data_IF_740562724702
#
_entry.id   IF_740562724702
#
_cell.length_a   1.000
_cell.length_b   1.000
_cell.length_c   1.000
_cell.angle_alpha   90.00
_cell.angle_beta   90.00
_cell.angle_gamma   90.00
#
_symmetry.space_group_name_H-M   'P 1'
#
loop_
_entity.id
_entity.type
_entity.pdbx_description
1 polymer ?
#
# COMPACT_ATOMS: atom_id res chain seq x y z
N UNK A 1 -12.53 4.49 14.24
CA UNK A 1 -12.78 5.77 13.18
C UNK A 1 -12.91 4.78 11.87
N UNK A 2 -13.68 5.34 10.54
CA UNK A 2 -13.45 4.43 9.35
C UNK A 2 -12.52 4.95 8.69
N UNK A 3 -12.02 3.77 7.60
CA UNK A 3 -10.92 3.81 6.76
C UNK A 3 -12.00 5.36 5.73
N UNK A 4 -11.20 5.47 4.97
CA UNK A 4 -11.12 6.53 4.31
C UNK A 4 -10.71 6.57 2.68
N UNK A 5 -11.49 6.03 2.00
CA UNK A 5 -10.48 5.70 0.88
C UNK A 5 -9.78 7.10 0.34
N UNK A 6 -8.39 6.36 -0.32
CA UNK A 6 -7.68 7.61 -1.02
C UNK A 6 -8.15 7.88 -3.00
N UNK A 7 -8.85 9.28 -2.84
CA UNK A 7 -9.20 9.29 -4.67
C UNK A 7 -8.49 8.65 -5.99
N UNK A 8 -9.25 8.08 -6.24
CA UNK A 8 -8.39 7.00 -7.26
C UNK A 8 -8.15 5.96 -7.01
N UNK A 9 -8.31 5.34 -5.65
CA UNK A 9 -7.99 3.79 -5.70
C UNK A 9 -8.70 3.43 -5.26
N UNK A 10 -8.85 2.19 -5.37
CA UNK A 10 -9.80 0.94 -4.86
C UNK A 10 -9.77 0.40 -3.66
N UNK A 11 -8.22 0.44 -3.42
CA UNK A 11 -7.82 -0.66 -2.17
C UNK A 11 -7.45 -0.13 -1.28
N UNK A 12 -7.03 1.41 -1.31
CA UNK A 12 -5.84 2.13 -0.59
C UNK A 12 -6.76 3.14 -0.14
N UNK A 13 -6.98 2.72 1.74
CA UNK A 13 -7.42 3.92 2.26
C UNK A 13 -6.54 4.60 3.35
N UNK A 14 -7.21 5.61 4.11
CA UNK A 14 -6.75 5.91 5.13
C UNK A 14 -7.19 6.17 6.32
N UNK A 15 -6.90 5.77 7.69
CA UNK A 15 -7.62 5.49 9.05
C UNK A 15 -6.80 6.14 9.90
N UNK A 16 -6.83 7.36 10.68
CA UNK A 16 -6.04 8.27 11.16
C UNK A 16 -5.94 6.78 12.94
N UNK A 17 -6.61 6.19 13.31
CA UNK A 17 -6.60 5.05 14.55
C UNK A 17 -5.83 3.98 13.71
N UNK A 18 -5.16 3.85 12.90
CA UNK A 18 -4.49 2.86 12.34
C UNK A 18 -2.90 3.23 11.47
N UNK A 19 -1.68 2.67 11.94
CA UNK A 19 -0.46 2.79 11.79
C UNK A 19 -0.42 4.57 11.38
N UNK A 20 -0.92 5.28 11.82
CA UNK A 20 -0.32 6.40 11.75
C UNK A 20 -1.11 7.08 10.68
N UNK A 21 -2.45 6.62 10.12
CA UNK A 21 -3.10 7.13 9.35
C UNK A 21 -2.28 7.01 7.55
N UNK A 22 -1.38 6.29 7.58
CA UNK A 22 -0.58 6.09 6.37
C UNK A 22 -1.50 5.06 5.49
N UNK A 23 -1.18 4.69 4.02
CA UNK A 23 -1.75 4.57 3.15
C UNK A 23 -1.80 3.39 3.75
N UNK A 24 -3.06 2.65 3.28
CA UNK A 24 -2.99 1.01 3.79
C UNK A 24 -4.06 0.11 2.60
N UNK A 25 -3.49 -1.13 2.68
CA UNK A 25 -4.97 -1.51 2.06
C UNK A 25 -6.09 -2.14 2.67
N UNK A 26 -7.28 -1.77 2.16
CA UNK A 26 -8.30 -1.61 3.12
C UNK A 26 -8.67 -3.29 3.57
N UNK A 27 -9.09 -3.39 4.45
CA UNK A 27 -9.28 -4.88 5.17
C UNK A 27 -8.08 -5.04 5.55
N UNK A 28 -6.80 -5.08 5.81
CA UNK A 28 -5.76 -5.44 5.87
C UNK A 28 -4.77 -4.62 6.83
N UNK A 29 -3.33 -5.32 7.81
CA UNK A 29 -2.78 -4.15 8.23
C UNK A 29 -1.35 -3.90 7.42
N UNK A 30 -1.26 -3.75 6.06
CA UNK A 30 -0.51 -3.83 5.56
C UNK A 30 -0.73 -2.40 4.82
N UNK A 31 0.44 -1.69 4.98
CA UNK A 31 0.69 0.04 4.90
C UNK A 31 1.15 -0.77 3.53
N UNK A 32 0.80 0.33 2.77
CA UNK A 32 1.72 0.80 1.65
C UNK A 32 2.93 0.38 1.13
N UNK A 33 3.66 1.11 2.05
CA UNK A 33 5.07 0.78 2.36
C UNK A 33 5.87 -0.26 2.71
N UNK A 34 5.13 -0.56 3.70
CA UNK A 34 5.44 -2.31 3.89
C UNK A 34 5.21 -3.15 2.67
N UNK A 35 4.30 -3.16 1.93
CA UNK A 35 4.04 -3.90 0.21
C UNK A 35 5.15 -3.64 -0.66
N UNK A 36 5.09 -2.07 -0.42
CA UNK A 36 6.90 -1.88 -1.48
C UNK A 36 8.35 -2.16 -1.35
N UNK A 37 8.01 -2.24 0.89
CA UNK A 37 9.54 -2.90 1.26
C UNK A 37 9.65 -4.13 0.98
N UNK A 38 8.81 -5.05 0.75
CA UNK A 38 8.65 -6.54 0.50
C UNK A 38 8.56 -6.64 -1.08
N UNK A 39 8.46 -6.10 -1.88
CA UNK A 39 8.46 -6.27 -3.07
C UNK A 39 9.96 -5.60 -3.51
N UNK A 40 10.68 -4.62 -2.66
CA UNK A 40 12.37 -4.25 -3.09
C UNK A 40 13.11 -5.03 -2.54
N UNK A 41 12.71 -5.86 -1.59
CA UNK A 41 13.37 -7.27 -1.37
C UNK A 41 13.30 -8.81 -2.03
N UNK A 42 12.78 -8.56 -2.99
CA UNK A 42 12.40 -9.43 -4.28
C UNK A 42 11.10 -10.44 -3.77
N UNK A 43 10.47 -10.09 -3.13
CA UNK A 43 9.36 -11.06 -2.89
C UNK A 43 8.34 -10.73 -3.76
N UNK A 44 7.82 -12.03 -3.90
CA UNK A 44 6.58 -12.18 -4.95
C UNK A 44 5.33 -11.90 -4.30
N UNK A 45 3.94 -11.77 -4.90
CA UNK A 45 2.71 -11.77 -4.26
C UNK A 45 2.59 -13.13 -3.26
N UNK A 46 2.91 -14.22 -3.63
CA UNK A 46 2.75 -15.16 -3.17
C UNK A 46 3.84 -15.88 -1.96
N UNK A 47 4.96 -14.92 -2.32
CA UNK A 47 5.38 -14.81 -0.88
C UNK A 47 5.18 -14.08 0.17
N UNK A 48 4.83 -12.94 0.12
CA UNK A 48 3.70 -12.14 0.61
C UNK A 48 2.91 -12.74 1.47
N UNK A 49 2.30 -13.20 0.77
CA UNK A 49 0.60 -14.37 1.79
C UNK A 49 1.43 -15.52 2.09
N UNK A 50 2.31 -15.95 1.67
CA UNK A 50 2.87 -17.26 2.61
C UNK A 50 3.39 -16.39 3.94
N UNK A 51 4.33 -15.67 3.61
CA UNK A 51 4.77 -15.21 5.03
C UNK A 51 4.04 -14.45 6.18
N UNK A 52 3.04 -14.08 5.67
CA UNK A 52 2.22 -13.05 5.97
C UNK A 52 0.55 -13.34 6.25
N UNK A 53 -0.01 -13.19 5.62
CA UNK A 53 -1.28 -13.13 5.39
C UNK A 53 -1.69 -13.19 3.65
N UNK A 54 -3.41 -13.12 3.44
CA UNK A 54 -3.66 -12.74 2.28
C UNK A 54 -4.15 -11.77 2.36
N UNK A 55 -4.23 -10.98 1.14
CA UNK A 55 -4.70 -9.98 0.81
C UNK A 55 -5.03 -9.42 -0.81
N UNK A 56 -6.10 -8.46 -1.34
CA UNK A 56 -6.25 -8.84 -2.99
C UNK A 56 -4.97 -8.84 -3.89
N UNK A 57 -4.69 -9.22 -4.58
CA UNK A 57 -3.64 -9.24 -5.64
C UNK A 57 -4.12 -7.76 -6.34
N UNK A 58 -5.03 -7.65 -6.81
CA UNK A 58 -5.12 -6.27 -7.13
C UNK A 58 -4.59 -4.97 -6.52
N UNK A 59 -4.71 -5.07 -4.95
CA UNK A 59 -4.08 -4.17 -4.75
C UNK A 59 -2.62 -3.70 -4.97
N UNK A 60 -1.81 -4.53 -5.23
CA UNK A 60 -0.39 -4.25 -5.30
C UNK A 60 -0.22 -3.24 -7.24
N UNK A 61 -1.22 -3.33 -7.75
CA UNK A 61 -1.19 -2.39 -9.05
C UNK A 61 -1.07 -0.93 -8.51
N UNK A 62 -2.24 -0.84 -7.59
CA UNK A 62 -2.36 0.33 -6.65
C UNK A 62 -1.16 0.85 -5.50
N UNK A 63 -0.76 -0.20 -5.21
CA UNK A 63 0.10 0.34 -4.27
C UNK A 63 1.23 1.18 -5.42
N UNK A 64 1.86 0.65 -6.43
CA UNK A 64 2.81 0.51 -7.17
C UNK A 64 2.55 1.99 -7.85
N UNK A 65 1.16 1.96 -8.34
CA UNK A 65 0.77 3.59 -9.05
C UNK A 65 0.86 4.17 -8.14
N UNK A 66 0.39 4.08 -6.58
CA UNK A 66 0.20 5.37 -5.37
C UNK A 66 1.56 5.90 -5.76
N UNK A 67 2.98 4.28 -5.03
CA UNK A 67 3.70 5.14 -5.08
C UNK A 67 4.56 6.22 -6.55
N UNK A 68 4.34 5.44 -7.18
CA UNK A 68 4.93 6.30 -8.99
C UNK A 68 4.20 7.81 -8.72
N UNK A 69 3.05 8.01 -8.17
CA UNK A 69 2.25 9.28 -7.92
C UNK A 69 2.99 10.29 -7.04
N UNK A 70 3.55 9.43 -5.75
CA UNK A 70 3.86 10.30 -4.71
C UNK A 70 5.53 10.71 -5.38
N UNK A 71 5.93 9.86 -6.08
CA UNK A 71 7.65 9.73 -6.79
C UNK A 71 7.53 10.97 -7.18
N UNK A 72 5.71 11.35 -8.51
CA UNK A 72 6.36 12.07 -9.51
C UNK A 72 5.66 13.47 -8.97
N UNK A 73 4.85 13.65 -7.98
CA UNK A 73 4.86 15.09 -7.37
C UNK A 73 5.38 15.09 -6.19
N UNK A 74 6.46 14.47 -5.45
CA UNK A 74 7.44 14.85 -4.63
C UNK A 74 8.44 15.32 -5.06
N UNK A 75 8.90 15.39 -6.11
CA UNK A 75 10.01 15.02 -6.28
C UNK A 75 11.00 15.52 -5.83
N UNK A 76 12.11 15.52 -5.36
CA UNK A 76 12.57 15.85 -5.45
C UNK A 76 13.79 15.48 -6.36
N UNK A 77 14.06 16.34 -6.95
CA UNK A 77 15.48 16.73 -7.30
C UNK A 77 16.00 16.09 -7.21
N UNK A 78 16.55 14.54 -7.14
CA UNK A 78 17.63 14.17 -6.93
C UNK A 78 18.73 14.60 -7.09
#
# INVERSE_FOLDING_TARGET
MSDTPIPGFSYLVRNPDRLGGRPTIRGTRFSASFILACLADGMSYEDIVREYSAFPRESLAEVLRFAAEVTDRGDVAA
#
